data_IF_336398923922
#
_entry.id   IF_336398923922
#
_cell.length_a   1.000
_cell.length_b   1.000
_cell.length_c   1.000
_cell.angle_alpha   90.00
_cell.angle_beta   90.00
_cell.angle_gamma   90.00
#
_symmetry.space_group_name_H-M   'P 1'
#
loop_
_entity.id
_entity.type
_entity.pdbx_description
1 polymer ?
#
# COMPACT_ATOMS: atom_id res chain seq x y z
N UNK A 1 36.51 7.46 -28.17
CA UNK A 1 34.92 7.35 -28.37
C UNK A 1 34.50 6.36 -29.98
N UNK A 2 34.01 5.25 -29.43
CA UNK A 2 34.70 3.78 -30.00
C UNK A 2 33.11 3.30 -30.27
N UNK A 3 31.96 3.64 -31.28
CA UNK A 3 30.97 2.78 -31.32
C UNK A 3 31.31 1.54 -31.57
N UNK A 4 30.62 0.53 -30.74
CA UNK A 4 29.64 -1.18 -31.54
C UNK A 4 28.47 -1.18 -31.02
N UNK A 5 27.79 -1.56 -32.21
CA UNK A 5 26.24 -2.02 -32.57
C UNK A 5 25.98 -3.40 -31.78
N UNK A 6 24.77 -3.64 -31.78
CA UNK A 6 24.31 -4.24 -31.77
C UNK A 6 24.59 -6.07 -31.74
N UNK A 7 23.75 -7.19 -30.76
CA UNK A 7 23.51 -8.31 -31.25
C UNK A 7 21.77 -8.40 -30.80
N UNK A 8 20.72 -9.00 -31.17
CA UNK A 8 19.96 -9.43 -30.69
C UNK A 8 19.95 -10.81 -30.56
N UNK A 9 19.69 -11.46 -29.65
CA UNK A 9 19.61 -13.53 -29.44
C UNK A 9 17.92 -13.69 -28.70
N UNK A 10 17.10 -14.43 -29.78
CA UNK A 10 15.83 -14.76 -29.89
C UNK A 10 16.09 -16.14 -29.01
N UNK A 11 14.95 -16.11 -28.37
CA UNK A 11 14.79 -18.00 -27.73
C UNK A 11 13.17 -18.12 -27.64
N UNK A 12 12.75 -18.73 -28.91
CA UNK A 12 11.87 -19.25 -29.09
C UNK A 12 11.18 -20.50 -28.29
N UNK A 13 10.45 -20.82 -27.71
CA UNK A 13 10.00 -22.26 -26.85
C UNK A 13 8.76 -22.45 -27.12
N UNK A 14 8.61 -23.02 -28.40
CA UNK A 14 7.72 -23.79 -28.68
C UNK A 14 7.55 -25.13 -27.71
N UNK A 15 6.06 -25.45 -27.84
CA UNK A 15 5.64 -26.64 -27.34
C UNK A 15 4.49 -27.22 -27.67
N UNK A 16 4.42 -27.84 -29.00
CA UNK A 16 3.33 -28.60 -29.27
C UNK A 16 3.62 -30.23 -28.43
N UNK A 17 2.16 -30.47 -28.06
CA UNK A 17 1.90 -32.14 -28.38
C UNK A 17 0.56 -32.20 -28.65
N UNK A 18 0.48 -33.13 -30.19
CA UNK A 18 -0.70 -33.22 -30.71
C UNK A 18 -1.94 -34.21 -29.69
N UNK A 19 -2.80 -34.13 -29.85
CA UNK A 19 -4.01 -35.45 -30.22
C UNK A 19 -5.06 -35.24 -29.38
N UNK A 20 -6.04 -35.16 -29.85
CA UNK A 20 -7.28 -36.10 -29.91
C UNK A 20 -8.11 -35.39 -30.69
N UNK A 21 -8.93 -35.53 -31.47
CA UNK A 21 -10.33 -35.49 -32.63
C UNK A 21 -11.21 -36.26 -32.17
N UNK A 22 -12.12 -35.37 -31.69
CA UNK A 22 -13.80 -36.53 -31.99
C UNK A 22 -14.70 -35.39 -32.26
N UNK A 23 -15.31 -35.92 -33.28
CA UNK A 23 -16.57 -35.42 -34.15
C UNK A 23 -18.00 -35.74 -33.38
N UNK A 24 -18.79 -34.75 -32.89
CA UNK A 24 -19.85 -35.07 -32.87
C UNK A 24 -20.94 -33.92 -33.14
N UNK A 25 -21.99 -33.59 -34.38
CA UNK A 25 -22.26 -32.31 -34.41
C UNK A 25 -23.48 -31.91 -33.27
N UNK A 26 -23.79 -30.50 -33.59
CA UNK A 26 -24.91 -29.89 -33.40
C UNK A 26 -24.63 -28.21 -33.71
N UNK A 27 -25.70 -28.26 -34.69
CA UNK A 27 -25.96 -26.81 -35.09
C UNK A 27 -26.30 -25.79 -34.57
N UNK A 28 -25.61 -25.11 -33.69
CA UNK A 28 -26.15 -23.83 -33.07
C UNK A 28 -25.33 -22.79 -32.83
N UNK A 29 -25.90 -21.43 -33.88
CA UNK A 29 -25.03 -20.08 -33.82
C UNK A 29 -23.80 -19.51 -33.05
N UNK A 30 -23.27 -18.88 -34.05
CA UNK A 30 -22.31 -18.14 -33.72
C UNK A 30 -22.77 -17.47 -31.82
N UNK A 31 -21.46 -17.50 -31.07
CA UNK A 31 -20.98 -16.10 -29.79
C UNK A 31 -20.12 -15.83 -30.03
N UNK A 32 -19.96 -14.90 -31.33
CA UNK A 32 -19.14 -14.07 -30.88
C UNK A 32 -19.04 -12.94 -29.95
N UNK A 33 -18.43 -13.73 -28.95
CA UNK A 33 -18.07 -12.43 -27.74
C UNK A 33 -16.76 -12.49 -27.32
N UNK A 34 -15.41 -12.07 -28.48
CA UNK A 34 -14.33 -11.48 -28.10
C UNK A 34 -14.40 -10.57 -27.35
N UNK A 35 -15.05 -10.79 -25.93
CA UNK A 35 -14.76 -9.19 -25.16
C UNK A 35 -13.37 -9.37 -24.58
N UNK A 36 -12.71 -8.78 -24.55
CA UNK A 36 -11.10 -8.67 -23.80
C UNK A 36 -11.45 -8.58 -22.04
N UNK A 37 -11.41 -9.39 -21.82
CA UNK A 37 -11.33 -9.20 -19.87
C UNK A 37 -10.51 -7.68 -19.92
N UNK A 38 -10.87 -6.91 -19.73
CA UNK A 38 -10.15 -5.70 -19.36
C UNK A 38 -9.31 -5.94 -18.01
N UNK A 39 -8.12 -5.80 -18.18
CA UNK A 39 -7.24 -5.62 -17.31
C UNK A 39 -8.23 -5.29 -15.82
N UNK A 40 -8.19 -6.39 -14.85
CA UNK A 40 -8.78 -5.82 -13.94
C UNK A 40 -7.58 -4.61 -12.93
N UNK A 41 -7.98 -3.52 -13.45
CA UNK A 41 -7.45 -2.91 -12.35
C UNK A 41 -7.33 -3.00 -10.93
N UNK A 42 -6.54 -3.33 -10.55
CA UNK A 42 -6.68 -3.77 -8.88
C UNK A 42 -6.24 -2.42 -8.46
N UNK A 43 -7.20 -1.94 -8.28
CA UNK A 43 -7.30 -0.63 -7.30
C UNK A 43 -6.56 -1.60 -6.10
N UNK A 44 -5.65 -1.13 -5.63
CA UNK A 44 -4.90 -1.20 -4.36
C UNK A 44 -5.87 -0.78 -3.39
N UNK A 45 -6.69 -2.12 -2.64
CA UNK A 45 -8.12 -1.42 -1.62
C UNK A 45 -7.01 -1.28 -0.12
N UNK A 46 -6.56 0.23 0.26
CA UNK A 46 -6.23 0.34 1.34
C UNK A 46 -7.12 0.29 2.35
N UNK A 47 -7.24 -0.14 3.74
CA UNK A 47 -7.94 -0.72 4.64
C UNK A 47 -7.18 0.86 5.59
N UNK A 48 -8.38 0.90 6.10
CA UNK A 48 -7.98 2.02 7.91
C UNK A 48 -8.26 0.84 8.87
N UNK A 49 -7.55 0.53 9.66
CA UNK A 49 -6.87 -0.18 10.76
C UNK A 49 -6.47 0.61 11.74
N UNK A 50 -7.83 0.60 13.33
CA UNK A 50 -7.73 0.59 14.37
C UNK A 50 -6.63 -0.04 15.05
N UNK A 51 -5.70 0.22 15.25
CA UNK A 51 -4.45 -0.31 16.00
C UNK A 51 -4.28 0.13 17.33
N UNK A 52 -5.36 0.64 18.15
CA UNK A 52 -5.13 0.47 19.58
C UNK A 52 -5.05 2.13 19.94
N UNK A 53 -4.31 1.54 21.24
CA UNK A 53 -3.26 2.79 22.14
C UNK A 53 -2.07 2.52 21.62
N UNK A 54 -0.85 3.69 21.64
CA UNK A 54 0.74 3.57 21.48
C UNK A 54 1.46 4.58 22.69
N UNK A 55 2.44 4.48 22.42
CA UNK A 55 3.21 5.60 22.87
C UNK A 55 2.73 6.82 23.13
N UNK A 56 2.73 6.98 24.93
CA UNK A 56 2.64 8.39 24.87
C UNK A 56 0.79 8.84 25.67
N UNK A 57 0.40 7.51 25.52
CA UNK A 57 -1.55 7.44 25.21
C UNK A 57 -1.96 7.68 24.22
N UNK A 58 -1.27 8.15 22.76
CA UNK A 58 -2.01 8.20 21.66
C UNK A 58 -2.29 7.13 20.49
N UNK A 59 -3.91 7.60 20.51
CA UNK A 59 -4.97 6.36 19.78
C UNK A 59 -4.25 6.64 18.18
N UNK A 60 -3.74 5.43 17.72
CA UNK A 60 -3.44 4.82 16.52
C UNK A 60 -4.29 4.62 15.42
N UNK A 61 -4.61 4.53 14.22
CA UNK A 61 -5.25 4.59 13.01
C UNK A 61 -4.13 4.38 11.86
N UNK A 62 -4.50 3.28 11.11
CA UNK A 62 -3.31 3.03 10.07
C UNK A 62 -3.67 3.14 8.71
N UNK A 63 -3.78 3.25 7.88
CA UNK A 63 -4.27 3.10 6.56
C UNK A 63 -3.26 2.69 5.73
N UNK A 64 -3.46 1.15 5.46
CA UNK A 64 -2.25 0.87 4.58
C UNK A 64 -3.13 -0.48 3.28
N UNK A 65 -2.33 -0.77 2.59
CA UNK A 65 -2.43 -2.07 1.88
C UNK A 65 -2.22 -3.73 2.52
N UNK A 66 -1.40 -3.41 3.38
CA UNK A 66 -0.92 -4.12 4.64
C UNK A 66 -2.05 -5.14 5.47
N UNK A 67 -1.72 -6.20 5.44
CA UNK A 67 -2.50 -7.04 6.52
C UNK A 67 -2.60 -6.34 7.78
N UNK A 68 -3.83 -6.21 8.24
CA UNK A 68 -3.83 -5.65 9.69
C UNK A 68 -2.61 -5.41 10.79
N UNK A 69 -2.26 -7.22 10.99
CA UNK A 69 -1.56 -6.98 11.81
C UNK A 69 -0.20 -6.20 11.77
N UNK A 70 -0.02 -6.60 10.10
CA UNK A 70 1.55 -6.32 9.84
C UNK A 70 1.62 -4.29 9.76
N UNK A 71 0.36 -3.82 9.54
CA UNK A 71 -0.47 -2.43 9.58
C UNK A 71 0.00 -2.01 10.69
N UNK A 72 -0.63 -2.64 11.77
CA UNK A 72 -0.64 -2.20 13.35
C UNK A 72 0.56 -2.23 13.96
N UNK A 73 1.22 -3.23 13.49
CA UNK A 73 2.87 -3.59 14.10
C UNK A 73 3.68 -2.39 13.37
N UNK A 74 3.78 -2.10 12.29
CA UNK A 74 4.35 -0.67 11.45
C UNK A 74 3.91 0.48 12.25
N UNK A 75 2.64 0.59 12.47
CA UNK A 75 1.92 2.05 13.61
C UNK A 75 2.58 1.99 14.50
N UNK A 76 3.21 0.74 15.49
CA UNK A 76 3.21 0.98 16.66
C UNK A 76 5.33 1.35 16.63
N UNK A 77 5.47 1.11 15.66
CA UNK A 77 6.87 1.52 15.03
C UNK A 77 7.06 2.86 15.03
N UNK A 78 6.55 3.38 14.11
CA UNK A 78 6.26 4.58 13.80
C UNK A 78 6.40 6.12 15.18
N UNK A 79 4.72 5.31 15.86
CA UNK A 79 4.58 6.00 17.01
C UNK A 79 5.71 6.40 18.14
N UNK A 80 6.77 4.80 17.89
CA UNK A 80 7.74 4.70 18.69
C UNK A 80 8.69 6.17 18.52
N UNK A 81 8.86 5.87 17.17
CA UNK A 81 10.06 6.48 16.53
C UNK A 81 9.32 8.32 16.41
N UNK A 82 8.22 8.54 16.67
CA UNK A 82 7.74 9.80 16.48
C UNK A 82 8.18 10.40 17.96
N UNK A 83 7.24 9.91 18.92
CA UNK A 83 7.59 9.95 20.42
C UNK A 83 9.13 10.09 21.10
N UNK A 84 9.68 9.65 20.11
CA UNK A 84 11.26 9.43 20.51
C UNK A 84 12.26 10.45 19.73
N UNK A 85 11.74 11.41 18.63
CA UNK A 85 12.13 12.58 17.94
C UNK A 85 12.50 13.40 18.56
N UNK A 86 13.58 13.87 18.73
CA UNK A 86 14.45 15.19 19.80
C UNK A 86 13.34 16.51 19.68
N UNK A 87 12.87 16.78 18.20
CA UNK A 87 11.42 17.73 17.77
C UNK A 87 10.54 16.95 18.00
N UNK A 88 9.42 17.36 17.88
CA UNK A 88 7.63 17.03 17.30
C UNK A 88 7.28 17.53 16.71
N UNK A 89 6.39 17.41 15.62
CA UNK A 89 5.63 18.25 14.73
C UNK A 89 4.89 19.45 14.96
N UNK A 90 4.95 20.23 14.55
CA UNK A 90 3.99 21.53 15.01
C UNK A 90 3.35 21.81 13.50
N UNK A 91 1.96 22.91 13.79
CA UNK A 91 1.53 23.22 12.53
C UNK A 91 2.70 24.07 12.04
N UNK A 92 3.76 24.28 11.86
CA UNK A 92 4.77 24.91 10.75
C UNK A 92 6.32 24.56 10.29
N UNK A 93 6.12 22.86 11.31
CA UNK A 93 7.35 21.89 11.12
C UNK A 93 6.57 20.52 10.84
N UNK A 94 6.89 20.08 9.70
CA UNK A 94 6.98 19.03 9.76
C UNK A 94 8.15 18.10 10.37
N UNK A 95 7.80 16.76 10.74
CA UNK A 95 9.10 16.18 11.13
C UNK A 95 9.51 14.71 10.74
N UNK A 96 10.38 14.22 10.23
CA UNK A 96 10.55 13.47 9.61
C UNK A 96 11.30 11.81 10.83
N UNK A 97 10.87 10.74 10.45
CA UNK A 97 10.95 9.99 11.46
C UNK A 97 11.78 8.59 10.39
N UNK A 98 12.46 7.76 10.65
CA UNK A 98 12.83 6.92 9.77
C UNK A 98 13.09 5.30 10.54
N UNK A 99 12.37 4.22 9.71
CA UNK A 99 11.72 3.05 10.20
C UNK A 99 12.18 2.09 9.49
N UNK A 100 12.49 1.15 9.71
CA UNK A 100 12.96 0.37 8.37
C UNK A 100 13.86 0.91 7.28
N UNK A 101 14.81 1.85 7.72
CA UNK A 101 15.11 2.68 5.87
C UNK A 101 13.93 3.62 5.44
N UNK A 102 12.80 3.06 5.62
CA UNK A 102 11.66 4.38 5.33
C UNK A 102 11.64 5.57 5.66
N UNK A 103 11.48 6.13 5.27
CA UNK A 103 11.33 8.03 5.90
C UNK A 103 10.14 8.56 5.99
N UNK A 104 9.01 9.06 7.19
CA UNK A 104 8.16 9.12 7.69
C UNK A 104 8.13 10.12 7.55
N UNK A 105 7.03 11.22 6.89
CA UNK A 105 7.13 12.31 7.05
C UNK A 105 5.63 12.80 8.22
N UNK A 106 5.51 13.30 9.74
CA UNK A 106 4.78 13.56 10.26
C UNK A 106 4.73 15.01 10.27
N UNK A 107 2.88 15.46 10.02
CA UNK A 107 3.04 16.31 9.97
C UNK A 107 1.72 16.70 11.19
N UNK A 108 1.58 18.12 11.92
CA UNK A 108 0.74 18.36 13.09
C UNK A 108 -0.69 18.65 12.77
N UNK A 109 -1.56 18.17 12.37
CA UNK A 109 -3.41 18.80 11.80
C UNK A 109 -3.71 19.18 12.90
N UNK A 110 -5.29 19.75 12.29
CA UNK A 110 -6.34 20.23 13.16
C UNK A 110 -7.35 19.86 12.64
N UNK A 111 -8.08 19.35 12.72
CA UNK A 111 -9.77 19.19 12.27
C UNK A 111 -10.69 18.50 12.65
N UNK A 112 -11.90 19.70 12.38
CA UNK A 112 -12.69 19.41 13.30
C UNK A 112 -12.61 19.90 15.08
N UNK A 113 -11.96 20.78 15.17
CA UNK A 113 -11.30 21.14 16.50
C UNK A 113 -10.54 19.77 16.86
N UNK A 114 -10.15 18.79 16.49
CA UNK A 114 -9.74 17.48 17.37
C UNK A 114 -8.12 17.89 16.74
N UNK A 115 -6.57 17.72 17.89
CA UNK A 115 -5.55 17.63 16.78
C UNK A 115 -5.30 16.97 16.97
N UNK A 116 -4.48 15.95 15.98
CA UNK A 116 -4.00 14.59 15.25
C UNK A 116 -2.79 15.19 14.78
N UNK A 117 -1.62 13.99 14.58
CA UNK A 117 -0.27 14.07 14.31
C UNK A 117 -0.70 12.91 13.08
N UNK A 118 -0.30 13.54 11.47
CA UNK A 118 -0.40 12.45 10.48
C UNK A 118 1.64 11.78 10.20
N UNK A 119 1.56 10.53 10.29
CA UNK A 119 2.96 10.46 9.44
C UNK A 119 2.53 9.85 8.16
N UNK A 120 2.80 9.90 7.02
CA UNK A 120 2.71 9.07 5.68
C UNK A 120 4.07 8.82 5.29
N UNK A 121 4.19 7.68 4.48
CA UNK A 121 5.24 7.12 3.60
C UNK A 121 4.44 6.86 2.31
N UNK A 122 4.82 7.01 1.59
CA UNK A 122 4.35 6.88 0.28
C UNK A 122 2.75 6.40 0.06
N UNK A 123 2.34 5.11 0.15
CA UNK A 123 0.89 4.92 0.42
C UNK A 123 0.28 4.74 1.55
N UNK A 124 0.58 4.84 2.82
CA UNK A 124 0.27 4.59 3.72
C UNK A 124 0.67 5.68 4.68
N UNK A 125 -0.46 5.69 5.47
CA UNK A 125 -0.79 7.16 6.40
C UNK A 125 -1.25 6.33 8.02
N UNK A 126 -0.93 7.24 8.79
CA UNK A 126 -0.80 6.86 10.18
C UNK A 126 -1.18 8.15 10.99
N UNK A 127 -2.29 8.15 11.75
CA UNK A 127 -2.90 9.16 12.56
C UNK A 127 -3.09 8.98 13.77
N UNK A 128 -2.14 9.57 14.50
CA UNK A 128 -1.59 9.60 15.75
C UNK A 128 -2.73 10.76 16.33
N UNK A 129 -3.61 10.39 17.33
CA UNK A 129 -4.50 11.49 17.99
C UNK A 129 -4.42 10.97 19.99
N UNK A 130 -4.75 12.19 20.67
CA UNK A 130 -5.08 11.99 22.47
C UNK A 130 -6.16 11.46 22.11
N UNK A 131 -5.98 9.86 23.10
CA UNK A 131 -6.95 8.85 23.36
C UNK A 131 -7.76 9.68 23.87
N UNK A 132 -9.24 9.96 23.93
CA UNK A 132 -10.15 10.34 24.80
C UNK A 132 -11.02 8.91 25.32
N UNK A 133 -10.92 8.40 26.79
CA UNK A 133 -11.70 7.44 26.81
C UNK A 133 -13.13 8.30 27.06
N UNK A 134 -14.57 6.89 26.52
CA UNK A 134 -15.53 7.60 26.22
C UNK A 134 -16.03 6.92 28.12
N UNK A 135 -16.77 8.23 28.63
CA UNK A 135 -16.85 8.33 29.98
C UNK A 135 -18.24 7.92 29.93
#
# INVERSE_FOLDING_TARGET
MSHLRRIIVRASSAILPAGAVVLTGGLSEAVSADRPLAPSVQATIRDNFACGQGPGGLKMSMQSNREMAQACAKAGEVANAYTGAPQQASAERAVSVNVDGANWACVHKTESQEAYVECSHADEMLSLSKFQPVS
#
